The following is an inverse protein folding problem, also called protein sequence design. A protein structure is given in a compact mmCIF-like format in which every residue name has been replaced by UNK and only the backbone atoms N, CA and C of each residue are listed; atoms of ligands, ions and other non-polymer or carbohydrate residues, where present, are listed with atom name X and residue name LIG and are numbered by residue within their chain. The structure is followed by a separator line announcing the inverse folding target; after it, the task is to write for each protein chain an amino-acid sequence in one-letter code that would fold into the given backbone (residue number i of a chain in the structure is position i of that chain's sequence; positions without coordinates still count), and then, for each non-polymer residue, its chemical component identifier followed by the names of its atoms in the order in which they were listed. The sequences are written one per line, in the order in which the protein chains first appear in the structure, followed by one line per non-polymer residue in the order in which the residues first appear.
data_IF_107532911279
#
_entry.id   IF_107532911279
#
_cell.length_a   1.000
_cell.length_b   1.000
_cell.length_c   1.000
_cell.angle_alpha   90.00
_cell.angle_beta   90.00
_cell.angle_gamma   90.00
#
_symmetry.space_group_name_H-M   'P 1'
#
loop_
_entity.id
_entity.type
_entity.pdbx_description
1 polymer ?
#
# COMPACT_ATOMS: atom_id res chain seq x y z
N UNK A 1 50.55 22.56 -11.06
CA UNK A 1 51.56 23.15 -10.82
C UNK A 1 52.02 24.28 -10.49
N UNK A 2 52.19 25.52 -10.11
CA UNK A 2 53.34 25.53 -9.30
C UNK A 2 53.37 25.75 -7.59
N UNK A 3 54.14 24.65 -6.94
CA UNK A 3 55.40 24.89 -6.06
C UNK A 3 55.19 25.84 -5.05
N UNK A 4 55.93 25.32 -3.78
CA UNK A 4 56.65 23.95 -3.35
C UNK A 4 57.07 23.87 -2.07
N UNK A 5 57.89 23.00 -1.54
CA UNK A 5 58.43 22.16 -0.37
C UNK A 5 58.89 23.30 0.94
N UNK A 6 59.12 22.88 1.81
CA UNK A 6 60.14 22.71 2.95
C UNK A 6 59.51 22.55 4.04
N UNK A 7 59.93 21.30 5.63
CA UNK A 7 60.67 20.60 5.66
C UNK A 7 61.93 21.19 6.62
N UNK A 8 61.86 21.11 7.81
CA UNK A 8 62.78 21.04 8.94
C UNK A 8 62.36 20.30 10.21
N UNK A 9 63.28 19.60 10.72
CA UNK A 9 62.46 18.56 11.77
C UNK A 9 64.26 19.36 13.01
N UNK A 10 64.36 18.53 13.91
CA UNK A 10 65.32 17.89 15.31
C UNK A 10 65.63 19.35 15.67
N UNK A 11 66.18 19.91 17.32
CA UNK A 11 66.39 18.79 18.42
C UNK A 11 66.50 18.95 19.45
N UNK A 12 66.09 17.77 20.83
CA UNK A 12 66.73 18.06 21.59
C UNK A 12 66.48 17.93 23.14
N UNK A 13 67.01 17.01 23.68
CA UNK A 13 66.57 15.92 25.04
C UNK A 13 67.66 16.55 26.13
N UNK A 14 67.72 16.88 28.03
CA UNK A 14 68.58 16.47 28.50
C UNK A 14 67.51 16.88 29.52
N UNK A 15 67.77 15.40 30.45
CA UNK A 15 67.30 15.45 32.19
C UNK A 15 68.17 15.70 33.26
N UNK A 16 67.84 15.86 34.35
CA UNK A 16 68.18 16.02 35.67
C UNK A 16 67.17 15.51 37.13
N UNK A 17 67.50 14.51 37.61
CA UNK A 17 67.36 14.13 38.80
C UNK A 17 67.21 15.35 40.06
N UNK A 18 66.94 15.60 41.26
CA UNK A 18 66.32 14.41 42.17
C UNK A 18 66.16 15.01 43.95
N UNK A 19 65.27 14.20 44.30
CA UNK A 19 65.45 14.34 46.15
C UNK A 19 64.39 15.75 46.31
N UNK A 20 63.36 15.24 47.82
CA UNK A 20 63.14 14.02 48.37
C UNK A 20 62.56 13.77 49.68
N UNK A 21 61.48 13.88 50.69
CA UNK A 21 61.29 13.52 51.98
C UNK A 21 59.59 12.92 51.84
N UNK A 22 59.52 11.69 52.69
CA UNK A 22 58.15 11.23 52.73
C UNK A 22 57.64 11.66 54.32
N UNK A 23 56.64 11.75 54.19
CA UNK A 23 55.91 11.42 56.06
C UNK A 23 54.77 10.55 55.22
N UNK A 24 54.16 10.21 56.42
CA UNK A 24 52.84 9.29 56.43
C UNK A 24 51.68 9.45 57.37
N UNK A 25 50.62 9.06 56.70
CA UNK A 25 49.44 9.04 57.69
C UNK A 25 47.98 10.12 57.11
N UNK A 26 47.13 10.03 56.83
CA UNK A 26 45.56 8.75 57.36
C UNK A 26 44.81 9.10 56.06
N UNK A 27 44.34 7.29 56.38
CA UNK A 27 43.21 6.87 55.96
C UNK A 27 42.41 7.28 56.82
N UNK A 28 41.37 7.69 56.21
CA UNK A 28 39.72 8.24 56.33
C UNK A 28 38.88 7.65 55.31
N UNK A 29 38.21 6.19 55.25
CA UNK A 29 37.68 5.92 54.04
C UNK A 29 35.82 6.85 53.80
N UNK A 30 35.83 7.52 53.02
CA UNK A 30 34.61 7.72 52.32
C UNK A 30 33.97 6.27 51.74
N UNK A 31 33.25 5.90 52.49
CA UNK A 31 32.28 4.97 51.89
C UNK A 31 31.70 5.87 50.26
N UNK A 32 31.62 5.08 48.91
CA UNK A 32 30.89 6.25 48.16
C UNK A 32 29.80 5.50 48.44
N UNK A 33 28.74 6.47 48.60
CA UNK A 33 26.84 6.01 48.18
C UNK A 33 26.63 5.48 47.43
N UNK A 34 26.28 4.91 47.13
CA UNK A 34 25.90 4.19 45.66
C UNK A 34 24.73 5.32 45.29
N UNK A 35 25.06 5.22 43.85
CA UNK A 35 24.49 6.51 43.02
C UNK A 35 22.83 6.01 42.94
N UNK A 36 22.20 6.54 43.88
CA UNK A 36 20.53 6.01 43.42
C UNK A 36 20.07 6.25 41.85
N UNK A 37 18.73 5.62 41.74
CA UNK A 37 18.78 5.42 40.22
C UNK A 37 18.35 6.68 39.21
N UNK A 38 19.41 7.33 38.54
CA UNK A 38 18.72 8.18 37.70
C UNK A 38 17.49 8.36 37.69
N UNK A 39 16.51 9.38 38.12
CA UNK A 39 15.37 9.12 37.68
C UNK A 39 15.51 9.49 36.18
N UNK A 40 14.18 8.63 35.81
CA UNK A 40 14.60 8.56 33.87
C UNK A 40 13.24 9.91 33.84
N UNK A 41 14.07 10.90 33.42
CA UNK A 41 13.14 12.18 33.14
C UNK A 41 11.82 11.47 32.40
N UNK A 42 11.06 11.48 32.61
CA UNK A 42 10.02 11.70 32.19
C UNK A 42 9.12 12.80 31.03
N UNK A 43 9.77 12.59 29.63
CA UNK A 43 9.48 13.67 28.55
C UNK A 43 7.61 13.71 28.94
N UNK A 44 7.70 15.12 29.03
CA UNK A 44 6.53 15.29 29.22
C UNK A 44 5.67 14.98 28.06
N UNK A 45 4.07 14.42 28.54
CA UNK A 45 3.33 14.15 27.47
C UNK A 45 2.70 15.43 26.73
N UNK A 46 2.92 14.80 25.02
CA UNK A 46 2.41 15.66 24.07
C UNK A 46 1.24 15.75 23.94
N UNK A 47 0.27 16.93 24.49
CA UNK A 47 -1.28 16.73 24.02
C UNK A 47 -1.45 16.42 22.88
N UNK A 48 -1.07 16.08 21.63
CA UNK A 48 -1.35 16.12 20.62
C UNK A 48 -1.75 14.36 19.84
N UNK A 49 -0.96 13.90 20.73
CA UNK A 49 -0.87 12.10 21.02
C UNK A 49 -1.83 11.71 21.93
N UNK A 50 -2.00 12.39 22.74
CA UNK A 50 -3.25 11.70 23.72
C UNK A 50 -4.67 12.30 22.79
N UNK A 51 -4.72 13.54 21.85
CA UNK A 51 -5.77 13.84 20.73
C UNK A 51 -5.35 12.70 19.78
N UNK A 52 -4.71 11.88 19.59
CA UNK A 52 -4.38 11.22 18.07
C UNK A 52 -4.89 9.92 18.98
N UNK A 53 -4.64 9.34 19.92
CA UNK A 53 -4.79 7.75 20.73
C UNK A 53 -6.57 7.99 20.86
N UNK A 54 -6.79 9.23 21.22
CA UNK A 54 -8.47 9.23 21.35
C UNK A 54 -9.06 8.87 20.14
N UNK A 55 -8.74 9.94 18.99
CA UNK A 55 -9.35 9.64 17.90
C UNK A 55 -9.25 8.21 17.26
N UNK A 56 -8.45 7.24 17.65
CA UNK A 56 -8.28 6.10 17.08
C UNK A 56 -8.97 5.24 17.95
N UNK A 57 -9.17 5.51 19.15
CA UNK A 57 -9.96 4.75 20.12
C UNK A 57 -11.98 5.09 20.17
N UNK A 58 -11.92 6.36 19.38
CA UNK A 58 -13.11 6.25 19.05
C UNK A 58 -13.75 5.59 18.00
N UNK A 59 -12.59 5.69 17.63
CA UNK A 59 -13.02 5.02 16.15
C UNK A 59 -13.03 3.62 16.05
N UNK A 60 -12.39 2.76 16.83
CA UNK A 60 -11.63 1.82 16.89
C UNK A 60 -13.39 0.74 17.74
N UNK A 61 -14.48 1.25 17.41
CA UNK A 61 -15.74 1.04 18.27
C UNK A 61 -16.85 1.09 17.07
N UNK A 62 -15.93 1.30 16.03
CA UNK A 62 -16.52 1.32 14.64
C UNK A 62 -16.96 -0.02 13.98
N UNK A 63 -17.48 -0.62 14.37
CA UNK A 63 -17.63 -2.11 14.12
C UNK A 63 -18.17 -2.40 12.60
N UNK A 64 -17.67 -2.73 11.71
CA UNK A 64 -18.17 -2.92 10.48
C UNK A 64 -18.93 -4.89 10.56
N UNK A 65 -19.87 -5.20 9.98
CA UNK A 65 -20.33 -6.19 9.60
C UNK A 65 -20.28 -7.75 9.06
N UNK A 66 -19.67 -8.62 9.16
CA UNK A 66 -19.72 -9.33 8.90
C UNK A 66 -21.00 -9.92 7.80
N UNK A 67 -20.61 -10.73 6.50
CA UNK A 67 -22.04 -10.80 5.67
C UNK A 67 -22.94 -9.75 4.86
N UNK A 68 -22.78 -8.22 6.02
CA UNK A 68 -23.33 -7.31 5.73
C UNK A 68 -22.61 -5.86 4.69
N UNK A 69 -21.32 -5.74 5.34
CA UNK A 69 -20.38 -4.69 4.72
C UNK A 69 -19.71 -5.61 4.14
N UNK A 70 -18.92 -4.79 2.86
CA UNK A 70 -18.65 -5.29 1.39
C UNK A 70 -17.22 -5.51 2.20
N UNK A 71 -16.40 -6.75 1.03
CA UNK A 71 -15.49 -7.14 1.44
C UNK A 71 -14.23 -5.80 0.71
N UNK A 72 -14.65 -4.36 0.13
CA UNK A 72 -14.24 -3.72 0.19
C UNK A 72 -13.91 -2.86 0.98
N UNK A 73 -15.29 -2.83 2.22
CA UNK A 73 -14.99 -2.06 3.31
C UNK A 73 -14.13 -2.59 4.44
N UNK A 74 -14.35 -4.16 4.56
CA UNK A 74 -13.81 -4.65 5.74
C UNK A 74 -12.19 -4.84 5.44
N UNK A 75 -11.27 -4.67 3.97
CA UNK A 75 -10.05 -4.64 3.78
C UNK A 75 -9.67 -3.06 4.40
N UNK A 76 -10.45 -2.33 3.94
CA UNK A 76 -9.87 -0.70 4.53
C UNK A 76 -9.93 -0.49 6.02
N UNK A 77 -10.87 -1.51 6.53
CA UNK A 77 -10.74 -1.53 8.33
C UNK A 77 -9.22 -2.27 8.12
N UNK A 78 -8.78 -3.17 8.01
CA UNK A 78 -7.62 -4.24 7.83
C UNK A 78 -6.65 -3.25 7.92
N UNK A 79 -6.34 -2.05 6.31
CA UNK A 79 -5.49 -1.55 6.73
C UNK A 79 -5.04 -0.51 7.65
N UNK A 80 -6.42 0.03 8.43
CA UNK A 80 -5.75 0.47 9.45
C UNK A 80 -5.62 0.23 10.91
N UNK A 81 -6.10 -1.26 11.13
CA UNK A 81 -6.08 -1.97 12.62
C UNK A 81 -5.76 -3.16 12.41
N UNK A 82 -5.11 -3.28 11.06
CA UNK A 82 -4.32 -4.64 10.87
C UNK A 82 -4.64 -5.99 11.50
N UNK A 83 -4.66 -6.88 12.67
CA UNK A 83 -4.39 -8.20 12.74
C UNK A 83 -6.13 -7.43 13.87
N UNK A 84 -5.70 -6.46 14.42
CA UNK A 84 -6.96 -5.82 15.62
C UNK A 84 -7.91 -5.52 15.20
N UNK A 85 -8.10 -5.59 13.83
CA UNK A 85 -9.37 -4.62 13.47
C UNK A 85 -10.60 -5.85 13.74
N UNK A 86 -11.40 -5.35 14.22
CA UNK A 86 -12.92 -6.61 14.70
C UNK A 86 -13.70 -6.12 13.89
N UNK A 87 -14.28 -7.52 13.63
CA UNK A 87 -15.85 -7.48 13.11
C UNK A 87 -16.88 -8.13 14.03
N UNK A 88 -18.10 -6.98 13.66
CA UNK A 88 -19.51 -7.80 14.01
C UNK A 88 -20.03 -9.39 13.64
N UNK A 89 -19.80 -10.58 14.12
CA UNK A 89 -20.01 -12.07 13.49
C UNK A 89 -21.75 -11.82 14.31
N UNK A 90 -22.95 -12.15 13.92
CA UNK A 90 -24.34 -12.09 14.55
C UNK A 90 -24.04 -11.79 15.88
N UNK A 91 -24.13 -11.85 17.02
CA UNK A 91 -23.62 -10.93 18.44
C UNK A 91 -22.10 -11.01 19.35
N UNK A 92 -21.69 -11.79 17.91
CA UNK A 92 -19.86 -11.92 18.87
C UNK A 92 -19.19 -10.86 18.18
N UNK A 93 -17.70 -10.28 18.79
CA UNK A 93 -16.44 -9.89 17.83
C UNK A 93 -15.04 -10.73 17.69
N UNK A 94 -15.27 -11.00 16.26
CA UNK A 94 -14.06 -11.46 15.79
C UNK A 94 -13.00 -10.70 15.11
N UNK A 95 -11.40 -11.23 15.22
CA UNK A 95 -10.94 -10.30 14.45
C UNK A 95 -11.09 -10.59 12.72
N UNK A 96 -11.15 -9.89 12.00
CA UNK A 96 -11.25 -9.41 10.79
C UNK A 96 -10.94 -10.59 10.09
N UNK A 97 -9.40 -10.53 9.82
CA UNK A 97 -8.30 -11.55 9.29
C UNK A 97 -8.81 -13.18 9.77
N UNK A 98 -8.58 -13.24 10.95
CA UNK A 98 -8.97 -14.90 11.78
C UNK A 98 -10.65 -15.30 10.76
N UNK A 99 -11.92 -14.53 11.07
CA UNK A 99 -13.14 -14.64 10.52
C UNK A 99 -13.03 -14.87 8.94
N UNK A 100 -12.22 -13.78 8.01
CA UNK A 100 -12.15 -14.31 6.45
C UNK A 100 -11.11 -15.47 6.38
N UNK A 101 -10.25 -15.97 7.16
CA UNK A 101 -9.35 -17.13 6.88
C UNK A 101 -9.99 -18.05 7.32
N UNK A 102 -11.32 -17.96 8.21
CA UNK A 102 -12.19 -19.39 8.61
C UNK A 102 -13.10 -19.58 7.89
N UNK A 103 -14.10 -18.68 7.81
CA UNK A 103 -15.59 -18.51 7.43
C UNK A 103 -16.05 -19.31 6.01
N UNK A 104 -15.26 -19.14 5.04
CA UNK A 104 -15.10 -19.58 3.80
C UNK A 104 -15.99 -18.23 3.08
N UNK A 105 -15.48 -17.13 3.58
CA UNK A 105 -16.53 -15.80 3.35
C UNK A 105 -17.29 -15.67 1.95
N UNK A 106 -18.53 -15.59 2.22
CA UNK A 106 -19.30 -15.04 0.63
C UNK A 106 -19.64 -13.74 1.01
N UNK A 107 -19.76 -12.55 -0.19
CA UNK A 107 -20.78 -11.19 -0.06
C UNK A 107 -21.54 -11.33 -1.48
N UNK A 108 -23.12 -11.45 -1.25
CA UNK A 108 -24.09 -11.69 -2.45
C UNK A 108 -23.97 -12.82 -2.64
N UNK A 109 -23.64 -13.81 -2.41
CA UNK A 109 -23.52 -15.15 -2.62
C UNK A 109 -21.95 -15.91 -3.67
N UNK A 110 -21.21 -14.34 -3.49
CA UNK A 110 -19.99 -14.56 -4.65
C UNK A 110 -19.51 -14.67 -3.67
N UNK A 111 -17.95 -16.24 -3.63
CA UNK A 111 -16.82 -16.33 -2.75
C UNK A 111 -16.11 -15.01 -2.64
N UNK A 112 -15.23 -14.65 -1.28
CA UNK A 112 -14.31 -13.39 -1.27
C UNK A 112 -12.92 -14.08 -2.40
N UNK A 113 -12.30 -15.22 -2.05
CA UNK A 113 -11.55 -15.55 -2.53
C UNK A 113 -11.99 -16.83 -3.37
N UNK A 114 -10.96 -16.60 -4.82
CA UNK A 114 -11.06 -17.39 -6.05
C UNK A 114 -9.97 -18.10 -5.84
N UNK A 115 -9.51 -19.29 -6.13
CA UNK A 115 -8.78 -20.35 -6.91
C UNK A 115 -8.52 -20.29 -8.32
N UNK A 116 -7.31 -19.60 -8.74
CA UNK A 116 -6.68 -19.82 -9.82
C UNK A 116 -5.92 -20.80 -10.77
N UNK A 117 -5.77 -21.04 -11.91
CA UNK A 117 -4.52 -21.69 -12.29
C UNK A 117 -2.82 -21.12 -11.80
N UNK A 118 -3.00 -19.92 -11.37
CA UNK A 118 -1.83 -19.70 -10.67
C UNK A 118 -1.62 -19.59 -9.16
N UNK A 119 -3.02 -20.01 -8.78
CA UNK A 119 -3.16 -20.14 -7.27
C UNK A 119 -4.55 -19.53 -6.47
N UNK A 120 -4.03 -18.35 -6.14
CA UNK A 120 -5.63 -17.53 -5.58
C UNK A 120 -5.77 -16.39 -5.35
N UNK A 121 -6.77 -15.41 -6.02
CA UNK A 121 -6.88 -13.87 -5.72
C UNK A 121 -7.78 -14.19 -4.94
N UNK A 122 -7.92 -12.33 -4.24
CA UNK A 122 -9.53 -11.94 -3.87
C UNK A 122 -10.20 -11.80 -5.09
N UNK A 123 -11.45 -11.86 -4.54
CA UNK A 123 -12.41 -11.46 -5.55
C UNK A 123 -12.37 -10.37 -6.62
N UNK A 124 -11.95 -10.32 -7.88
CA UNK A 124 -12.40 -8.74 -8.47
C UNK A 124 -13.45 -8.74 -8.49
N UNK A 125 -13.69 -7.03 -9.20
CA UNK A 125 -14.50 -6.34 -9.40
C UNK A 125 -16.02 -6.95 -10.10
N UNK A 126 -16.94 -7.16 -9.47
CA UNK A 126 -18.02 -7.94 -9.66
C UNK A 126 -19.55 -6.98 -10.56
N UNK A 127 -18.96 -5.64 -11.14
CA UNK A 127 -19.42 -4.88 -11.98
C UNK A 127 -20.27 -4.15 -10.67
N UNK A 128 -20.26 -3.74 -9.14
CA UNK A 128 -20.81 -2.92 -8.35
C UNK A 128 -19.63 -2.60 -7.46
N UNK A 129 -19.71 -1.22 -7.64
CA UNK A 129 -18.97 -0.04 -7.36
C UNK A 129 -18.91 -0.60 -5.83
N UNK A 130 -17.02 -0.56 -5.10
CA UNK A 130 -17.06 -0.88 -3.73
C UNK A 130 -17.71 -2.42 -3.08
N UNK A 131 -17.93 -3.12 -3.90
CA UNK A 131 -18.27 -4.63 -3.20
C UNK A 131 -17.33 -5.48 -3.33
N UNK A 132 -16.25 -4.91 -4.15
CA UNK A 132 -15.17 -6.24 -4.28
C UNK A 132 -14.16 -5.52 -4.51
N UNK A 133 -12.84 -5.69 -4.71
CA UNK A 133 -11.73 -4.75 -5.05
C UNK A 133 -11.83 -4.39 -6.06
N UNK A 134 -11.63 -3.13 -6.57
CA UNK A 134 -11.55 -2.43 -7.78
C UNK A 134 -10.68 -2.63 -8.53
N UNK A 135 -9.65 -3.08 -8.02
CA UNK A 135 -8.08 -2.93 -9.05
C UNK A 135 -7.51 -4.12 -8.49
N UNK A 136 -6.51 -4.60 -9.31
CA UNK A 136 -5.89 -6.04 -8.89
C UNK A 136 -5.42 -6.14 -8.06
N UNK A 137 -5.65 -6.98 -7.03
CA UNK A 137 -4.61 -7.23 -5.89
C UNK A 137 -4.93 -5.63 -4.77
N UNK A 138 -5.82 -5.48 -4.99
CA UNK A 138 -6.11 -4.18 -4.29
C UNK A 138 -6.59 -4.75 -2.45
N UNK A 139 -7.22 -5.85 -2.62
CA UNK A 139 -7.29 -6.93 -1.14
C UNK A 139 -5.98 -6.60 -0.31
N UNK A 140 -5.48 -7.62 -1.69
CA UNK A 140 -4.11 -8.25 -0.81
C UNK A 140 -2.80 -7.13 -0.54
N UNK A 141 -3.06 -5.90 -1.11
CA UNK A 141 -2.08 -5.16 -0.82
C UNK A 141 -2.37 -4.60 0.78
N UNK A 142 -3.82 -3.91 0.86
CA UNK A 142 -3.93 -3.99 2.05
C UNK A 142 -4.05 -4.96 3.21
N UNK A 143 -3.96 -5.98 2.93
CA UNK A 143 -3.98 -7.13 3.96
C UNK A 143 -2.15 -7.16 4.05
N UNK A 144 -1.10 -6.79 3.01
CA UNK A 144 -0.08 -6.88 3.18
C UNK A 144 0.22 -5.82 4.81
N UNK A 145 -0.13 -4.60 4.80
CA UNK A 145 0.19 -4.26 5.94
C UNK A 145 -0.07 -4.38 7.42
N UNK A 146 -0.73 -5.85 7.19
CA UNK A 146 -0.41 -6.72 8.31
C UNK A 146 0.56 -8.12 8.48
N UNK A 147 1.45 -7.94 8.22
CA UNK A 147 2.76 -8.95 8.08
C UNK A 147 2.30 -10.52 8.67
N UNK A 148 1.21 -10.88 7.21
CA UNK A 148 1.05 -12.36 7.84
C UNK A 148 2.04 -13.01 6.92
N UNK A 149 2.63 -14.32 7.80
CA UNK A 149 3.57 -15.10 7.15
C UNK A 149 3.04 -15.40 5.75
N UNK A 150 3.90 -15.82 4.76
CA UNK A 150 3.31 -16.25 3.28
C UNK A 150 2.70 -17.28 3.17
N UNK A 151 2.87 -18.38 4.30
CA UNK A 151 2.12 -19.82 4.58
C UNK A 151 0.55 -19.69 5.55
N UNK A 152 0.69 -18.61 5.97
CA UNK A 152 -0.75 -18.18 6.24
C UNK A 152 -1.60 -18.58 5.37
N UNK A 153 -3.02 -19.42 5.85
CA UNK A 153 -4.23 -19.58 5.17
C UNK A 153 -5.49 -19.30 5.43
N UNK A 154 -5.59 -19.56 4.21
CA UNK A 154 -7.58 -19.10 4.03
C UNK A 154 -8.29 -20.21 3.53
N UNK A 155 -9.22 -20.60 4.19
CA UNK A 155 -10.26 -21.70 3.93
C UNK A 155 -11.52 -21.17 2.40
N UNK A 156 -11.12 -22.23 1.43
CA UNK A 156 -11.83 -21.19 0.43
C UNK A 156 -12.47 -22.85 0.11
N UNK A 157 -13.96 -23.02 -0.12
CA UNK A 157 -14.55 -24.25 -0.92
C UNK A 157 -14.08 -25.82 -0.42
N UNK A 158 -13.68 -25.69 0.87
CA UNK A 158 -13.22 -27.26 1.18
C UNK A 158 -11.55 -27.47 1.29
N UNK A 159 -10.74 -25.98 0.68
CA UNK A 159 -9.53 -26.03 0.61
C UNK A 159 -8.72 -24.99 1.22
N UNK A 160 -7.40 -25.60 1.52
CA UNK A 160 -6.83 -23.77 2.13
C UNK A 160 -5.91 -23.42 0.90
N UNK A 161 -5.95 -22.17 0.99
CA UNK A 161 -5.16 -21.23 0.23
C UNK A 161 -3.97 -20.32 0.79
N UNK A 162 -2.79 -20.27 0.20
CA UNK A 162 -1.84 -19.38 1.16
C UNK A 162 -1.81 -17.94 0.48
N UNK A 163 -1.35 -17.20 1.08
CA UNK A 163 -0.83 -15.62 0.65
C UNK A 163 0.81 -15.68 -0.25
N UNK A 164 1.16 -16.98 -0.10
CA UNK A 164 2.08 -17.08 -1.73
C UNK A 164 1.44 -17.49 -3.13
N UNK A 165 0.63 -18.16 -2.65
CA UNK A 165 -0.19 -18.32 -3.51
C UNK A 165 -0.89 -16.94 -4.31
N UNK A 166 -1.76 -16.64 -3.31
CA UNK A 166 -2.12 -14.83 -4.13
C UNK A 166 -1.09 -14.17 -4.30
N UNK A 167 0.15 -14.43 -3.84
CA UNK A 167 1.22 -13.25 -4.36
C UNK A 167 1.54 -14.02 -5.79
N UNK A 168 1.86 -15.52 -5.93
CA UNK A 168 1.64 -16.28 -6.98
C UNK A 168 0.80 -15.52 -8.26
N UNK A 169 -0.21 -15.41 -8.14
CA UNK A 169 -1.36 -15.17 -9.02
C UNK A 169 -1.24 -13.51 -9.54
N UNK A 170 -0.95 -12.92 -8.48
CA UNK A 170 -0.51 -11.65 -8.64
C UNK A 170 0.52 -11.12 -9.74
N UNK A 171 1.79 -11.49 -9.45
CA UNK A 171 3.01 -11.83 -10.51
C UNK A 171 2.58 -12.34 -12.08
N UNK A 172 1.60 -13.53 -11.59
CA UNK A 172 1.16 -14.16 -13.28
C UNK A 172 0.17 -13.22 -13.73
N UNK A 173 -0.67 -12.79 -13.16
CA UNK A 173 -1.73 -11.85 -14.08
C UNK A 173 -1.25 -10.17 -13.98
N UNK A 174 -0.25 -9.77 -13.40
CA UNK A 174 0.35 -8.59 -14.01
C UNK A 174 0.25 -8.13 -15.26
N UNK A 175 0.00 -6.57 -15.35
CA UNK A 175 0.01 -6.37 -17.12
C UNK A 175 -0.06 -5.09 -16.71
N UNK A 176 0.08 -4.23 -17.50
CA UNK A 176 0.31 -2.44 -17.79
C UNK A 176 -1.16 -1.76 -18.84
N UNK A 177 -2.39 -3.01 -18.77
CA UNK A 177 -3.44 -2.11 -18.82
C UNK A 177 -4.52 -1.96 -17.45
N UNK A 178 -4.22 -2.21 -16.38
CA UNK A 178 -4.12 -2.12 -15.39
C UNK A 178 -3.49 -1.27 -14.28
N UNK A 179 -4.01 -0.44 -13.02
CA UNK A 179 -3.34 -0.08 -12.08
C UNK A 179 -2.14 -1.20 -11.20
N UNK A 180 -0.94 -0.73 -11.57
CA UNK A 180 -0.01 -1.82 -10.78
C UNK A 180 0.47 -1.56 -9.56
N UNK A 181 0.18 -0.09 -8.95
CA UNK A 181 -0.27 0.49 -7.86
C UNK A 181 0.01 -0.91 -6.66
N UNK A 182 -1.46 -1.34 -6.56
CA UNK A 182 -1.77 -2.50 -5.86
C UNK A 182 -1.03 -3.31 -6.29
N UNK A 183 -0.67 -3.97 -7.18
CA UNK A 183 0.01 -5.04 -7.31
C UNK A 183 1.47 -4.71 -6.45
N UNK A 184 2.37 -3.45 -6.99
CA UNK A 184 3.31 -2.92 -6.23
C UNK A 184 3.15 -3.14 -4.44
N UNK A 185 2.83 -2.93 -4.38
CA UNK A 185 1.90 -2.60 -3.05
C UNK A 185 2.31 -4.14 -2.35
N UNK A 186 1.47 -4.96 -2.58
CA UNK A 186 0.86 -6.26 -2.29
C UNK A 186 2.28 -7.33 -2.19
N UNK A 187 3.39 -6.99 -3.74
CA UNK A 187 4.62 -7.44 -3.98
C UNK A 187 6.02 -6.97 -2.69
N UNK A 188 5.71 -5.61 -2.84
CA UNK A 188 7.27 -5.32 -2.01
C UNK A 188 7.07 -5.22 -0.69
N UNK A 189 6.11 -5.84 -0.28
CA UNK A 189 5.48 -6.03 1.56
C UNK A 189 6.73 -7.27 1.65
N UNK A 190 6.25 -8.50 0.66
CA UNK A 190 7.20 -9.86 0.90
C UNK A 190 8.27 -10.21 -0.15
N UNK A 191 9.05 -9.34 -1.41
CA UNK A 191 9.29 -10.17 -2.31
C UNK A 191 10.60 -8.80 -2.08
N UNK A 192 11.86 -9.55 -2.16
CA UNK A 192 13.46 -8.23 -2.76
C UNK A 192 13.23 -7.59 -3.57
N UNK A 193 13.57 -6.26 -3.26
CA UNK A 193 13.77 -5.44 -3.94
C UNK A 193 14.30 -5.23 -5.72
N UNK A 194 14.84 -7.01 -5.96
CA UNK A 194 15.57 -6.99 -7.01
C UNK A 194 14.54 -8.12 -7.52
N UNK A 195 13.64 -8.85 -7.40
CA UNK A 195 13.05 -9.95 -7.53
C UNK A 195 12.20 -9.42 -9.00
N UNK A 196 12.68 -10.77 -9.91
CA UNK A 196 12.41 -10.65 -10.76
C UNK A 196 11.13 -11.89 -11.30
N UNK A 197 10.80 -11.71 -12.58
CA UNK A 197 9.66 -13.09 -13.11
C UNK A 197 9.53 -12.70 -14.15
N UNK A 198 8.62 -14.08 -14.95
CA UNK A 198 8.25 -13.67 -16.37
C UNK A 198 6.61 -14.25 -15.73
N UNK A 199 5.69 -13.15 -16.25
CA UNK A 199 3.97 -13.69 -16.22
C UNK A 199 3.70 -14.35 -17.24
N UNK A 200 2.05 -14.90 -17.02
CA UNK A 200 1.65 -15.92 -17.42
C UNK A 200 1.44 -15.62 -19.37
N UNK A 201 1.69 -14.22 -19.58
CA UNK A 201 1.80 -14.11 -21.36
C UNK A 201 3.17 -14.26 -21.90
N UNK A 202 4.11 -14.48 -20.99
CA UNK A 202 5.70 -14.68 -20.88
C UNK A 202 6.36 -13.45 -20.94
N UNK A 203 6.45 -12.04 -20.45
CA UNK A 203 6.25 -10.89 -20.04
C UNK A 203 7.10 -10.86 -19.16
N UNK A 204 8.89 -10.20 -19.41
CA UNK A 204 9.48 -10.00 -18.26
C UNK A 204 9.36 -8.83 -17.30
N UNK A 205 9.16 -9.20 -15.91
CA UNK A 205 9.02 -8.36 -14.71
C UNK A 205 9.58 -8.37 -13.88
N UNK A 206 9.77 -7.02 -13.19
CA UNK A 206 10.79 -6.92 -12.07
C UNK A 206 9.88 -5.87 -10.97
N UNK A 207 10.18 -6.15 -10.13
CA UNK A 207 9.89 -5.13 -8.82
C UNK A 207 10.16 -3.49 -9.15
N UNK A 208 11.96 -3.49 -9.82
CA UNK A 208 11.71 -2.32 -10.20
C UNK A 208 11.04 -1.85 -11.88
N UNK A 209 10.75 -2.83 -12.52
CA UNK A 209 9.55 -2.45 -13.45
C UNK A 209 8.37 -1.56 -13.05
N UNK A 210 8.11 -2.27 -11.97
CA UNK A 210 6.82 -1.81 -11.28
C UNK A 210 7.19 -0.21 -10.50
N UNK A 211 8.13 -0.45 -9.98
CA UNK A 211 8.39 0.83 -9.93
C UNK A 211 8.44 1.78 -10.77
N UNK A 212 9.14 1.59 -11.92
CA UNK A 212 9.25 2.56 -13.07
C UNK A 212 8.30 3.06 -13.83
N UNK A 213 7.24 1.99 -14.04
CA UNK A 213 5.67 2.23 -14.19
C UNK A 213 4.89 3.27 -13.14
N UNK A 214 4.88 3.01 -11.88
CA UNK A 214 4.76 4.01 -10.65
C UNK A 214 5.19 5.18 -10.81
N UNK A 215 6.54 5.24 -10.91
CA UNK A 215 7.22 6.82 -10.99
C UNK A 215 6.90 7.45 -12.77
N UNK A 216 6.59 6.64 -13.70
CA UNK A 216 5.90 7.25 -14.72
C UNK A 216 4.52 7.81 -14.46
N UNK A 217 4.02 7.30 -13.83
CA UNK A 217 2.64 7.46 -13.50
C UNK A 217 2.01 9.20 -13.37
N UNK A 218 0.88 9.39 -13.86
CA UNK A 218 0.02 10.84 -13.99
C UNK A 218 -0.20 11.10 -12.77
N UNK A 219 0.18 11.33 -11.83
CA UNK A 219 0.06 11.41 -10.12
C UNK A 219 -1.15 12.02 -9.61
N UNK A 220 -1.17 13.28 -9.91
CA UNK A 220 -2.37 14.25 -9.73
C UNK A 220 -3.73 13.75 -10.48
N UNK A 221 -4.07 13.05 -11.87
CA UNK A 221 -5.02 12.48 -12.19
C UNK A 221 -5.66 10.87 -11.87
N UNK A 222 -5.08 10.45 -11.04
CA UNK A 222 -5.18 8.93 -10.44
C UNK A 222 -6.32 9.01 -9.18
N UNK A 223 -6.90 8.17 -8.91
CA UNK A 223 -8.03 7.77 -7.32
C UNK A 223 -6.82 8.31 -6.61
N UNK A 224 -7.72 8.68 -5.43
CA UNK A 224 -7.47 9.54 -4.29
C UNK A 224 -6.12 10.51 -4.50
N UNK A 225 -6.02 11.17 -5.48
CA UNK A 225 -4.85 12.31 -6.07
C UNK A 225 -3.59 11.68 -5.79
N UNK A 226 -3.82 9.90 -6.36
CA UNK A 226 -2.59 9.46 -6.66
C UNK A 226 -1.69 9.18 -5.46
N UNK A 227 -2.33 9.54 -4.24
CA UNK A 227 -1.57 9.43 -2.96
C UNK A 227 -1.16 7.55 -2.64
N UNK A 228 -2.14 6.61 -3.39
CA UNK A 228 -1.75 5.29 -2.70
C UNK A 228 -0.29 5.11 -3.80
N UNK A 229 -0.31 5.44 -5.07
CA UNK A 229 1.14 5.42 -5.79
C UNK A 229 2.05 6.21 -5.27
N UNK A 230 2.30 7.54 -4.47
CA UNK A 230 3.44 8.26 -4.01
C UNK A 230 3.36 7.30 -2.37
N UNK A 231 2.54 6.66 -1.56
CA UNK A 231 2.42 5.37 -0.68
C UNK A 231 3.34 4.49 -1.40
N UNK A 232 3.04 3.85 -1.99
CA UNK A 232 4.13 2.66 -2.56
C UNK A 232 5.29 2.85 -2.78
N UNK A 233 5.52 3.54 -3.29
CA UNK A 233 6.65 4.22 -3.68
C UNK A 233 7.63 5.00 -2.70
N UNK A 234 6.91 4.92 -1.60
CA UNK A 234 7.89 5.52 -0.33
C UNK A 234 8.08 3.94 0.75
N UNK A 235 7.09 2.95 0.49
CA UNK A 235 7.59 1.70 0.86
C UNK A 235 8.63 0.97 -0.23
N UNK A 236 8.58 1.34 -0.99
CA UNK A 236 9.65 0.74 -2.24
C UNK A 236 11.20 1.30 -2.10
N UNK A 237 11.09 2.48 -2.31
CA UNK A 237 12.23 3.31 -1.98
C UNK A 237 12.88 3.00 -0.40
N UNK A 238 12.13 3.03 0.77
CA UNK A 238 12.98 2.74 1.69
C UNK A 238 13.43 1.04 1.87
N UNK A 239 12.72 0.39 1.33
CA UNK A 239 12.46 -1.10 1.04
C UNK A 239 14.38 -1.67 0.40
N UNK A 240 14.72 -0.78 -0.75
CA UNK A 240 15.37 -0.49 -1.06
C UNK A 240 16.88 0.24 -0.46
N UNK A 241 17.07 1.13 -0.28
CA UNK A 241 17.52 2.02 1.21
C UNK A 241 18.22 0.99 2.34
N UNK A 242 16.91 0.00 2.66
CA UNK A 242 17.59 -1.00 3.49
C UNK A 242 18.06 -2.05 3.25
N UNK A 243 18.47 -2.00 1.90
CA UNK A 243 18.63 -3.38 1.35
C UNK A 243 20.63 -3.17 1.04
N UNK A 244 20.64 -2.05 1.72
CA UNK A 244 22.55 -1.16 1.41
C UNK A 244 22.79 -0.55 0.20
N UNK A 245 21.91 -0.32 -0.31
CA UNK A 245 22.33 -0.11 -1.88
C UNK A 245 21.94 1.83 -2.21
N UNK A 246 22.96 2.01 -2.87
CA UNK A 246 22.87 3.78 -2.85
C UNK A 246 21.24 3.79 -4.17
N UNK A 247 21.13 5.38 -3.85
CA UNK A 247 19.24 5.62 -4.74
C UNK A 247 19.87 6.02 -6.05
N UNK A 248 20.10 4.87 -7.25
CA UNK A 248 20.34 5.39 -8.67
C UNK A 248 19.05 4.84 -9.42
N UNK A 249 18.79 5.36 -11.19
CA UNK A 249 17.75 5.31 -11.68
C UNK A 249 16.41 5.04 -11.10
N UNK A 250 15.72 4.45 -11.30
CA UNK A 250 14.22 4.50 -11.17
C UNK A 250 13.66 4.49 -9.48
N UNK A 251 14.77 4.51 -8.77
CA UNK A 251 14.97 4.65 -7.20
C UNK A 251 15.32 5.82 -6.72
N UNK A 252 16.21 6.16 -7.57
CA UNK A 252 16.04 7.97 -7.42
C UNK A 252 14.97 9.17 -7.97
N UNK A 253 14.67 8.43 -8.90
CA UNK A 253 13.26 8.91 -9.56
C UNK A 253 12.09 9.37 -8.34
N UNK A 254 11.87 7.74 -7.95
CA UNK A 254 10.82 7.54 -7.40
C UNK A 254 11.06 8.22 -5.88
N UNK A 255 12.26 8.60 -5.61
CA UNK A 255 12.56 9.59 -3.98
C UNK A 255 12.35 11.47 -4.60
N UNK A 256 12.76 12.03 -5.69
CA UNK A 256 12.72 12.96 -6.17
C UNK A 256 10.96 12.87 -6.32
N UNK A 257 10.79 11.84 -7.11
CA UNK A 257 8.93 12.26 -7.47
C UNK A 257 8.30 11.78 -5.99
N UNK A 258 8.73 11.59 -4.48
CA UNK A 258 7.91 11.62 -2.94
C UNK A 258 8.27 13.02 -3.16
N UNK A 259 9.80 13.73 -3.10
CA UNK A 259 9.97 14.91 -2.13
C UNK A 259 8.95 15.85 -2.88
N UNK A 260 9.03 15.72 -4.30
CA UNK A 260 8.13 16.63 -4.90
C UNK A 260 7.21 17.02 -4.01
N UNK A 261 6.35 15.52 -4.30
CA UNK A 261 4.75 15.76 -3.82
C UNK A 261 4.22 15.96 -2.55
N UNK A 262 5.83 15.84 -1.63
CA UNK A 262 5.53 16.47 0.14
C UNK A 262 5.54 17.52 -0.38
N UNK A 263 6.46 18.49 -1.18
CA UNK A 263 6.62 20.09 -0.86
C UNK A 263 5.19 20.69 -1.71
N UNK A 264 4.19 19.79 -2.26
CA UNK A 264 3.17 19.85 -3.12
C UNK A 264 2.32 19.85 -1.46
N UNK A 265 2.21 19.03 -1.33
CA UNK A 265 1.11 18.84 0.30
C UNK A 265 1.39 19.82 1.03
N UNK A 266 2.88 20.18 1.49
CA UNK A 266 3.23 21.51 2.36
C UNK A 266 2.94 22.57 1.61
N UNK A 267 2.94 23.21 0.72
CA UNK A 267 2.49 24.55 -0.15
C UNK A 267 1.21 24.47 -0.16
N UNK A 268 0.33 23.75 -0.71
CA UNK A 268 -0.62 23.72 -0.66
C UNK A 268 -1.85 23.62 1.09
N UNK A 269 -1.19 23.12 1.92
CA UNK A 269 -2.03 23.01 2.93
C UNK A 269 -2.87 24.27 3.29
N UNK A 270 -4.22 24.59 3.64
CA UNK A 270 -5.27 25.04 4.20
C UNK A 270 -4.88 26.27 5.63
N UNK A 271 -5.12 26.80 5.57
CA UNK A 271 -4.70 27.54 6.85
C UNK A 271 -5.39 27.18 8.17
N UNK A 272 -6.16 26.02 8.15
CA UNK A 272 -6.55 25.07 9.35
C UNK A 272 -6.10 23.81 9.82
N UNK A 273 -4.82 23.75 8.67
CA UNK A 273 -4.01 21.95 8.61
C UNK A 273 -4.51 20.98 8.02
N UNK A 274 -5.75 21.38 7.33
CA UNK A 274 -6.46 20.39 6.12
C UNK A 274 -5.18 20.20 4.96
N UNK A 275 -5.33 19.76 4.08
CA UNK A 275 -4.62 19.33 2.58
C UNK A 275 -5.72 20.43 1.75
N UNK A 276 -5.00 20.19 1.02
CA UNK A 276 -6.81 20.91 -0.28
C UNK A 276 -7.28 19.58 -0.81
N UNK A 277 -8.40 20.65 -1.08
CA UNK A 277 -9.59 19.81 -1.85
C UNK A 277 -9.05 19.00 -3.15
N UNK A 278 -8.85 19.58 -3.72
CA UNK A 278 -7.94 19.17 -5.30
C UNK A 278 -6.93 18.15 -5.21
N UNK A 279 -6.17 17.92 -4.37
CA UNK A 279 -5.10 17.29 -4.20
C UNK A 279 -3.81 18.03 -4.38
N UNK A 280 -3.34 17.64 -5.39
CA UNK A 280 -1.89 18.10 -5.61
C UNK A 280 -2.13 19.01 -7.09
N UNK A 281 -3.18 19.13 -7.57
CA UNK A 281 -3.97 20.24 -8.80
C UNK A 281 -3.96 21.63 -8.49
N UNK A 282 -3.95 21.83 -7.07
CA UNK A 282 -4.06 23.27 -6.78
C UNK A 282 -4.19 23.42 -5.65
N UNK A 283 -4.55 24.70 -4.64
CA UNK A 283 -5.01 25.08 -3.75
C UNK A 283 -6.56 25.01 -3.61
N UNK A 284 -7.22 23.82 -2.66
CA UNK A 284 -8.77 24.02 -2.60
C UNK A 284 -9.04 23.80 -1.10
N UNK A 285 -10.50 24.32 -0.73
CA UNK A 285 -10.59 24.26 0.77
C UNK A 285 -11.86 23.41 0.75
N UNK A 286 -12.45 22.56 1.16
CA UNK A 286 -13.67 22.33 1.90
C UNK A 286 -14.04 22.06 3.05
N UNK A 287 -15.25 21.59 3.35
CA UNK A 287 -15.96 21.84 5.26
C UNK A 287 -16.88 20.12 5.15
N UNK A 288 -16.43 20.00 3.94
CA UNK A 288 -16.90 18.52 3.26
C UNK A 288 -16.74 17.24 4.64
N UNK A 289 -17.23 16.57 5.31
CA UNK A 289 -16.13 15.68 6.00
C UNK A 289 -15.89 14.51 5.08
N UNK A 290 -16.52 14.14 4.49
CA UNK A 290 -16.11 12.74 3.39
C UNK A 290 -14.99 13.08 2.27
N UNK A 291 -15.32 14.81 2.07
CA UNK A 291 -14.33 14.84 1.38
C UNK A 291 -12.90 15.17 2.25
N UNK A 292 -12.58 15.58 2.96
CA UNK A 292 -11.92 16.11 3.82
C UNK A 292 -10.72 14.49 4.52
N UNK A 293 -11.89 13.68 5.21
CA UNK A 293 -11.31 12.52 5.30
C UNK A 293 -10.31 11.73 4.09
N UNK A 294 -10.85 12.15 2.68
CA UNK A 294 -10.85 11.39 1.45
C UNK A 294 -9.50 12.21 1.00
N UNK A 295 -9.06 13.77 1.13
CA UNK A 295 -8.28 14.33 1.01
C UNK A 295 -7.03 14.56 2.13
N UNK A 296 -7.21 14.89 3.46
CA UNK A 296 -6.17 14.94 4.15
C UNK A 296 -5.70 13.73 4.83
N UNK A 297 -6.52 12.82 5.18
CA UNK A 297 -6.29 11.42 5.45
C UNK A 297 -5.66 10.65 4.80
N UNK A 298 -5.71 10.26 3.43
CA UNK A 298 -4.59 9.99 1.79
C UNK A 298 -3.75 10.83 2.10
N UNK A 299 -3.91 11.93 1.89
CA UNK A 299 -2.66 13.03 1.65
C UNK A 299 -1.31 12.93 3.15
N UNK A 300 -1.98 13.00 4.15
CA UNK A 300 -1.31 12.43 5.73
C UNK A 300 -0.87 10.93 5.54
N UNK A 301 -1.79 10.16 5.39
CA UNK A 301 -0.96 8.53 4.96
C UNK A 301 -0.02 8.38 4.15
N UNK A 302 0.69 9.11 3.07
CA UNK A 302 1.33 9.00 1.95
C UNK A 302 2.48 10.18 3.18
N UNK A 303 2.43 11.05 3.87
CA UNK A 303 3.22 11.80 4.40
C UNK A 303 4.19 11.00 5.44
N UNK A 304 3.14 10.62 6.31
CA UNK A 304 3.14 9.68 7.38
C UNK A 304 4.53 8.41 6.97
N UNK A 305 4.65 8.25 5.87
CA UNK A 305 5.74 7.40 5.42
C UNK A 305 6.65 7.93 4.52
N UNK A 306 6.45 8.78 3.48
CA UNK A 306 7.31 9.60 3.25
C UNK A 306 8.28 10.66 3.61
N UNK A 307 7.69 11.19 5.01
CA UNK A 307 8.49 11.96 5.50
C UNK A 307 9.85 11.27 6.41
N UNK A 308 11.21 12.07 6.43
CA UNK A 308 11.95 11.28 7.78
C UNK A 308 11.68 11.80 8.96
N UNK A 309 12.05 11.25 10.22
CA UNK A 309 11.29 10.83 11.73
C UNK A 309 11.36 12.79 12.02
N UNK A 310 12.77 13.40 11.92
CA UNK A 310 12.98 14.80 12.36
C UNK A 310 11.65 15.93 11.76
N UNK A 311 11.35 15.51 10.71
CA UNK A 311 9.58 16.37 9.91
C UNK A 311 8.72 16.34 10.59
N UNK A 312 8.44 15.09 11.23
CA UNK A 312 7.13 14.68 11.40
C UNK A 312 6.42 15.83 12.90
N UNK A 313 7.88 16.01 13.38
CA UNK A 313 7.19 17.03 13.97
C UNK A 313 7.33 18.48 13.32
N UNK A 314 7.46 19.09 12.52
CA UNK A 314 6.75 20.05 12.09
C UNK A 314 5.93 20.45 11.98
N UNK A 315 5.68 21.73 11.90
CA UNK A 315 4.15 22.73 12.49
C UNK A 315 3.21 22.24 11.81
N UNK A 316 3.35 21.99 10.33
CA UNK A 316 2.51 22.21 9.16
C UNK A 316 1.51 20.07 9.07
N UNK A 317 2.98 19.41 9.82
CA UNK A 317 2.29 17.87 9.91
C UNK A 317 1.62 17.90 11.20
N UNK A 318 1.90 18.51 12.23
CA UNK A 318 1.20 18.37 13.25
C UNK A 318 -0.04 19.08 13.28
N UNK A 319 -0.28 20.22 12.56
CA UNK A 319 -1.31 20.93 12.32
C UNK A 319 -2.54 20.02 11.69
N UNK A 320 -1.70 19.17 10.29
CA UNK A 320 -3.00 18.48 9.82
C UNK A 320 -3.23 17.35 10.83
N UNK A 321 -2.32 16.46 11.47
CA UNK A 321 -2.56 15.83 12.89
C UNK A 321 -3.51 15.96 13.39
N UNK A 322 -3.26 17.24 13.89
CA UNK A 322 -4.60 18.20 15.00
C UNK A 322 -5.97 18.17 14.03
N UNK A 323 -5.62 18.67 12.94
CA UNK A 323 -7.59 18.85 12.55
C UNK A 323 -8.21 17.58 12.13
N UNK A 324 -7.32 16.39 11.53
CA UNK A 324 -7.80 14.84 10.83
C UNK A 324 -8.16 14.52 12.47
N UNK A 325 -7.29 14.64 13.29
CA UNK A 325 -7.63 13.82 14.66
C UNK A 325 -9.03 14.28 15.54
N UNK A 326 -9.27 15.81 15.19
CA UNK A 326 -10.06 16.56 16.02
C UNK A 326 -11.48 15.61 15.14
N UNK A 327 -11.64 16.13 14.23
CA UNK A 327 -12.77 15.85 13.24
C UNK A 327 -13.45 14.21 13.30
N UNK A 328 -12.20 13.24 13.26
CA UNK A 328 -12.33 12.10 13.60
C UNK A 328 -13.67 11.69 14.88
N UNK A 329 -12.81 12.78 16.17
CA UNK A 329 -13.63 12.63 17.45
C UNK A 329 -14.96 13.65 17.27
N UNK A 330 -15.26 14.61 16.38
CA UNK A 330 -16.32 15.21 16.21
C UNK A 330 -17.21 13.84 15.58
N UNK A 331 -16.75 13.41 14.68
CA UNK A 331 -17.87 12.73 13.74
C UNK A 331 -18.18 11.37 14.27
N UNK A 332 -17.80 11.09 16.07
CA UNK A 332 -17.97 9.46 16.47
C UNK A 332 -19.68 9.54 16.59
N UNK A 333 -20.19 10.43 16.38
CA UNK A 333 -22.12 9.71 15.58
C UNK A 333 -22.30 9.91 14.52
N UNK A 334 -21.68 10.13 13.31
CA UNK A 334 -21.53 10.45 12.08
C UNK A 334 -21.48 9.08 12.00
N UNK A 335 -21.75 8.76 10.09
CA UNK A 335 -21.56 7.50 9.45
C UNK A 335 -20.47 7.81 8.12
N UNK A 336 -19.15 8.26 8.62
CA UNK A 336 -18.45 8.76 7.00
C UNK A 336 -18.27 7.51 6.07
N UNK A 337 -17.93 7.58 5.05
CA UNK A 337 -17.43 6.69 4.27
C UNK A 337 -16.41 5.99 4.65
N UNK A 338 -16.59 4.14 4.65
CA UNK A 338 -15.13 3.67 5.64
C UNK A 338 -14.14 3.85 4.53
N UNK A 339 -13.94 3.73 3.31
CA UNK A 339 -12.28 4.20 2.39
C UNK A 339 -11.76 5.19 3.33
N UNK A 340 -12.51 6.57 3.02
CA UNK A 340 -11.82 7.67 3.58
C UNK A 340 -11.44 7.96 5.15
N UNK A 341 -11.99 7.20 5.66
CA UNK A 341 -12.09 7.14 7.04
C UNK A 341 -11.00 6.00 7.49
N UNK A 342 -10.91 4.64 7.22
CA UNK A 342 -9.87 4.18 7.74
C UNK A 342 -8.40 4.44 6.69
N UNK A 343 -8.52 5.24 5.77
CA UNK A 343 -7.16 5.60 5.31
C UNK A 343 -6.40 6.72 6.24
N UNK A 344 -7.66 7.76 6.92
CA UNK A 344 -7.41 8.58 7.48
C UNK A 344 -6.88 8.11 9.31
N UNK A 345 -7.54 7.09 9.51
CA UNK A 345 -6.92 6.67 10.90
C UNK A 345 -5.66 5.19 10.59
N UNK A 346 -5.66 4.98 9.58
CA UNK A 346 -4.02 4.44 9.04
C UNK A 346 -3.11 5.41 8.77
N UNK A 347 -3.49 6.60 8.84
CA UNK A 347 -2.71 8.05 8.62
C UNK A 347 -1.73 8.05 10.09
N UNK A 348 -3.09 8.44 11.15
CA UNK A 348 -2.49 8.70 12.28
C UNK A 348 -1.92 7.52 13.01
N UNK A 349 -2.00 6.59 13.07
CA UNK A 349 -1.49 5.58 13.23
C UNK A 349 -0.34 5.27 13.02
N UNK A 350 0.36 5.12 11.50
CA UNK A 350 1.30 5.28 11.12
C UNK A 350 2.39 6.64 12.05
N UNK A 351 1.70 7.86 11.46
CA UNK A 351 2.00 8.82 12.46
C UNK A 351 2.90 8.76 14.01
N UNK A 352 1.85 8.10 14.75
CA UNK A 352 1.83 7.72 16.22
C UNK A 352 2.86 6.76 16.62
N UNK A 353 2.93 5.75 15.63
CA UNK A 353 4.07 4.50 15.42
C UNK A 353 5.28 5.14 15.30
N UNK A 354 5.62 5.98 14.68
CA UNK A 354 7.02 6.79 14.29
C UNK A 354 7.02 7.76 15.13
N UNK A 355 6.30 8.44 15.97
CA UNK A 355 6.53 9.89 16.87
C UNK A 355 6.67 8.93 18.32
N UNK A 356 6.25 7.94 18.91
CA UNK A 356 6.58 7.01 19.80
C UNK A 356 6.09 6.09 19.26
N UNK A 357 7.21 5.21 19.13
CA UNK A 357 7.63 3.79 18.56
C UNK A 357 7.18 3.10 19.85
N UNK A 358 6.15 2.12 19.79
CA UNK A 358 6.20 0.72 20.78
C UNK A 358 7.46 -0.11 20.85
N UNK A 359 8.15 -0.66 22.20
CA UNK A 359 9.22 -1.24 22.16
C UNK A 359 8.56 -2.95 20.66
N UNK A 360 9.13 -2.85 19.74
CA UNK A 360 9.40 -3.95 19.21
C UNK A 360 8.78 -5.70 19.78
N UNK A 361 7.46 -6.01 19.09
CA UNK A 361 7.42 -7.00 19.45
C UNK A 361 8.25 -8.09 18.47
N UNK A 362 8.96 -9.61 19.12
CA UNK A 362 9.84 -9.87 18.87
C UNK A 362 9.45 -10.54 17.52
N UNK A 363 10.51 -9.95 16.33
CA UNK A 363 10.75 -10.37 15.05
C UNK A 363 10.25 -11.56 14.60
N UNK A 364 8.97 -11.78 13.73
CA UNK A 364 8.31 -13.06 13.10
C UNK A 364 9.59 -13.41 12.36
N UNK A 365 10.75 -14.21 12.67
CA UNK A 365 11.27 -14.27 11.23
C UNK A 365 11.10 -14.27 9.83
N UNK A 366 11.62 -13.99 9.12
CA UNK A 366 12.12 -13.79 7.55
C UNK A 366 11.89 -15.93 7.21
N UNK A 367 10.81 -15.49 6.64
CA UNK A 367 10.62 -16.98 6.30
C UNK A 367 11.51 -17.30 5.03
N UNK A 368 12.10 -18.68 4.91
CA UNK A 368 13.40 -18.30 3.55
C UNK A 368 12.62 -18.38 2.23
N UNK A 369 12.89 -18.15 1.32
CA UNK A 369 12.04 -18.54 -0.21
C UNK A 369 12.00 -20.18 -0.11
N UNK A 370 10.59 -19.70 -0.80
CA UNK A 370 10.56 -20.90 -1.17
C UNK A 370 11.25 -22.12 -2.25
N UNK A 371 12.06 -22.81 -1.77
CA UNK A 371 13.30 -23.51 -2.53
C UNK A 371 12.26 -24.21 -4.00
N UNK A 372 12.91 -23.65 -5.20
CA UNK A 372 13.01 -24.74 -5.98
C UNK A 372 12.30 -26.22 -5.71
N UNK A 373 11.54 -26.54 -6.56
CA UNK A 373 10.64 -27.93 -6.86
C UNK A 373 12.15 -29.00 -7.38
N UNK A 374 12.78 -29.68 -7.24
CA UNK A 374 13.64 -30.69 -7.53
C UNK A 374 12.90 -30.86 -8.73
N UNK A 375 14.09 -30.26 -9.84
CA UNK A 375 13.57 -30.81 -11.22
C UNK A 375 14.14 -32.53 -10.80
N UNK A 376 13.59 -33.09 -11.77
CA UNK A 376 13.07 -34.41 -11.54
C UNK A 376 14.53 -34.96 -12.67
N UNK A 377 15.61 -35.05 -12.79
CA UNK A 377 16.75 -35.67 -13.48
C UNK A 377 16.31 -36.86 -13.54
N UNK A 378 15.89 -36.99 -14.88
CA UNK A 378 15.88 -38.28 -15.80
C UNK A 378 17.15 -39.32 -15.97
N UNK A 379 17.21 -40.20 -15.64
CA UNK A 379 18.29 -41.01 -15.48
C UNK A 379 18.48 -41.20 -16.87
N UNK A 380 19.64 -41.67 -16.87
CA UNK A 380 20.25 -42.15 -18.57
C UNK A 380 19.82 -43.36 -18.85
N UNK A 381 19.13 -43.49 -19.90
CA UNK A 381 18.87 -44.48 -20.77
C UNK A 381 19.48 -45.92 -20.52
N UNK A 382 19.03 -47.16 -20.17
CA UNK A 382 19.82 -48.43 -20.49
C UNK A 382 19.95 -48.52 -21.20
N UNK A 383 20.99 -49.55 -21.57
CA UNK A 383 20.98 -50.38 -23.21
C UNK A 383 20.39 -51.61 -23.19
N UNK A 384 19.44 -51.46 -24.70
CA UNK A 384 18.92 -52.89 -24.66
C UNK A 384 20.05 -53.73 -25.81
N UNK A 385 19.97 -55.10 -25.41
CA UNK A 385 20.62 -55.96 -26.32
C UNK A 385 19.05 -56.09 -27.42
N UNK A 386 20.00 -56.36 -28.35
CA UNK A 386 18.98 -56.74 -29.61
C UNK A 386 19.74 -58.06 -30.09
N UNK A 387 19.30 -58.95 -30.68
CA UNK A 387 18.15 -59.21 -32.02
C UNK A 387 17.57 -60.52 -31.63
N UNK A 388 16.48 -60.63 -32.50
CA UNK A 388 15.38 -61.58 -33.19
C UNK A 388 15.13 -61.20 -33.53
N UNK A 389 14.32 -61.91 -35.31
CA UNK A 389 13.66 -61.66 -36.43
C UNK A 389 12.23 -62.72 -36.42
N UNK A 390 11.64 -61.69 -36.64
CA UNK A 390 10.74 -62.55 -37.74
C UNK A 390 9.48 -61.35 -38.07
N UNK A 391 9.42 -62.00 -39.40
CA UNK A 391 8.59 -61.47 -40.71
C UNK A 391 7.59 -61.12 -41.06
N UNK A 392 7.15 -59.68 -42.08
CA UNK A 392 6.49 -59.57 -42.25
C UNK A 392 4.41 -60.25 -42.41
N UNK A 393 4.01 -58.53 -42.43
CA UNK A 393 2.93 -58.77 -43.24
C UNK A 393 2.13 -57.36 -43.26
N UNK A 394 1.82 -56.66 -44.22
CA UNK A 394 1.18 -55.35 -44.57
C UNK A 394 0.19 -55.76 -44.60
N UNK A 395 -1.33 -54.59 -44.75
CA UNK A 395 -2.46 -54.59 -45.31
C UNK A 395 -2.63 -53.30 -44.55
N UNK A 396 -3.16 -52.27 -45.17
CA UNK A 396 -3.82 -51.04 -45.50
C UNK A 396 -5.50 -51.66 -45.24
N UNK A 397 -6.54 -51.25 -44.33
CA UNK A 397 -7.74 -50.45 -45.28
C UNK A 397 -7.91 -49.04 -45.25
N UNK A 398 -8.16 -48.21 -45.62
CA UNK A 398 -9.68 -47.18 -45.87
C UNK A 398 -9.95 -46.34 -44.58
N UNK A 399 -10.26 -45.20 -45.08
CA UNK A 399 -11.02 -43.92 -44.54
C UNK A 399 -12.55 -43.98 -44.53
N UNK A 400 -12.80 -43.96 -43.36
CA UNK A 400 -14.13 -43.62 -43.17
C UNK A 400 -14.11 -41.94 -42.70
N UNK A 401 -14.83 -41.08 -42.81
CA UNK A 401 -15.19 -39.95 -42.18
C UNK A 401 -15.65 -40.23 -40.91
N UNK A 402 -16.11 -39.47 -40.20
CA UNK A 402 -17.08 -39.44 -38.89
C UNK A 402 -18.34 -37.83 -39.33
N UNK A 403 -19.34 -37.99 -39.80
CA UNK A 403 -20.48 -37.37 -40.27
C UNK A 403 -20.82 -35.92 -39.16
N UNK A 404 -21.04 -34.76 -39.73
CA UNK A 404 -21.53 -33.73 -39.11
C UNK A 404 -22.86 -34.03 -38.20
N UNK A 405 -22.29 -33.36 -36.79
CA UNK A 405 -23.19 -33.22 -35.53
C UNK A 405 -23.92 -31.72 -36.05
N UNK A 406 -25.21 -31.98 -36.64
CA UNK A 406 -26.13 -30.24 -36.27
C UNK A 406 -25.57 -29.87 -35.34
N UNK A 407 -25.09 -28.71 -35.18
CA UNK A 407 -25.48 -26.93 -34.39
C UNK A 407 -26.76 -26.77 -34.60
N UNK A 408 -27.55 -26.52 -33.47
CA UNK A 408 -28.51 -25.87 -33.35
C UNK A 408 -28.40 -24.15 -33.62
N UNK A 409 -29.50 -23.67 -34.31
CA UNK A 409 -29.57 -22.15 -34.87
C UNK A 409 -29.37 -21.18 -33.40
N UNK A 410 -28.18 -20.68 -33.31
CA UNK A 410 -29.14 -19.48 -32.22
C UNK A 410 -30.10 -18.40 -32.62
N UNK A 411 -31.39 -18.16 -31.06
CA UNK A 411 -32.02 -17.74 -31.51
C UNK A 411 -31.75 -16.22 -31.24
N UNK A 412 -32.41 -14.91 -31.96
CA UNK A 412 -32.12 -13.93 -32.24
C UNK A 412 -32.08 -12.95 -31.07
N UNK A 413 -31.02 -12.48 -30.86
CA UNK A 413 -30.96 -11.16 -29.41
C UNK A 413 -31.12 -10.03 -30.49
N UNK A 414 -31.93 -8.83 -30.37
CA UNK A 414 -32.38 -7.94 -30.69
C UNK A 414 -31.24 -6.92 -30.59
N UNK A 415 -30.72 -6.24 -31.71
CA UNK A 415 -29.47 -5.62 -31.71
C UNK A 415 -30.56 -3.91 -30.98
N UNK A 416 -29.05 -3.19 -30.08
CA UNK A 416 -29.15 -2.20 -29.83
C UNK A 416 -28.62 -1.08 -30.65
N UNK A 417 -29.42 -0.17 -31.07
CA UNK A 417 -29.27 1.18 -32.20
C UNK A 417 -27.97 1.37 -31.96
N UNK A 418 -27.02 1.38 -33.23
CA UNK A 418 -25.86 2.41 -33.43
C UNK A 418 -26.40 3.67 -33.61
N UNK A 419 -25.97 4.61 -33.03
CA UNK A 419 -25.91 6.34 -33.38
C UNK A 419 -24.47 6.53 -33.62
N UNK A 420 -24.33 6.67 -35.11
CA UNK A 420 -23.27 7.68 -36.22
C UNK A 420 -23.58 9.16 -35.55
N UNK A 421 -22.48 9.96 -35.78
CA UNK A 421 -22.09 11.28 -35.50
C UNK A 421 -22.59 11.43 -36.75
N UNK A 422 -23.12 12.51 -36.72
CA UNK A 422 -23.32 13.07 -38.01
C UNK A 422 -22.52 14.81 -38.02
N UNK A 423 -21.75 14.86 -38.97
CA UNK A 423 -21.43 15.95 -39.43
C UNK A 423 -22.50 17.32 -39.43
N UNK A 424 -21.75 18.33 -38.68
CA UNK A 424 -23.13 19.32 -38.53
C UNK A 424 -21.77 20.57 -39.28
N UNK A 425 -22.40 21.72 -40.31
CA UNK A 425 -21.48 22.68 -41.41
C UNK A 425 -22.13 23.36 -40.70
N UNK A 426 -20.64 24.62 -40.31
CA UNK A 426 -21.08 26.42 -40.01
C UNK A 426 -21.67 26.99 -41.63
N UNK A 427 -22.09 28.29 -41.44
CA UNK A 427 -21.93 29.21 -40.05
C UNK A 427 -23.62 29.76 -40.02
N UNK A 428 -23.62 30.35 -39.01
CA UNK A 428 -24.35 32.03 -38.92
C UNK A 428 -24.54 32.64 -37.65
N UNK A 429 -23.60 33.39 -37.03
CA UNK A 429 -23.99 34.03 -36.19
C UNK A 429 -25.15 35.17 -36.01
N UNK A 430 -25.56 36.01 -34.77
CA UNK A 430 -25.93 36.91 -34.51
C UNK A 430 -25.47 37.03 -33.02
N UNK A 431 -25.20 38.33 -33.19
CA UNK A 431 -24.58 38.92 -31.87
C UNK A 431 -25.42 39.54 -30.95
N UNK A 432 -25.38 38.96 -30.03
CA UNK A 432 -26.83 39.38 -28.26
C UNK A 432 -26.18 39.98 -27.79
N UNK A 433 -26.11 41.67 -27.13
CA UNK A 433 -25.48 42.20 -26.24
C UNK A 433 -25.81 41.78 -24.57
N UNK A 434 -25.05 42.53 -23.84
CA UNK A 434 -25.16 42.41 -22.26
C UNK A 434 -25.80 43.13 -22.03
N UNK A 435 -27.04 43.22 -20.79
CA UNK A 435 -27.18 44.50 -20.22
C UNK A 435 -26.30 43.95 -18.82
N UNK A 436 -26.12 45.02 -17.91
CA UNK A 436 -25.49 45.29 -16.41
C UNK A 436 -27.09 45.21 -15.88
N UNK A 437 -27.03 44.60 -14.29
CA UNK A 437 -27.57 45.82 -12.77
C UNK A 437 -27.72 44.88 -12.23
N UNK A 438 -27.00 44.98 -11.03
CA UNK A 438 -27.52 45.24 -9.99
C UNK A 438 -28.01 43.93 -8.95
N UNK A 439 -27.98 44.08 -7.33
CA UNK A 439 -28.27 42.65 -6.77
C UNK A 439 -29.53 42.50 -5.83
N UNK A 440 -29.53 41.35 -5.48
CA UNK A 440 -30.21 40.82 -4.33
C UNK A 440 -30.57 39.87 -4.23
N UNK A 441 -30.40 38.90 -2.59
CA UNK A 441 -31.12 37.78 -1.93
C UNK A 441 -31.02 36.46 -2.64
N UNK A 442 -30.47 35.72 -2.02
CA UNK A 442 -30.99 34.32 -1.21
C UNK A 442 -31.97 33.25 -1.81
N UNK A 443 -31.51 32.10 -1.69
CA UNK A 443 -32.15 30.60 -1.94
C UNK A 443 -31.73 29.76 -2.27
N UNK A 444 -31.80 28.57 -2.24
CA UNK A 444 -30.98 27.49 -2.42
C UNK A 444 -31.61 26.32 -3.68
N UNK A 445 -30.56 26.79 -4.75
CA UNK A 445 -30.58 25.53 -5.69
C UNK A 445 -29.58 24.76 -5.78
N UNK A 446 -30.59 23.41 -5.30
CA UNK A 446 -29.65 21.92 -5.67
C UNK A 446 -29.59 21.80 -7.35
N UNK A 447 -28.03 21.54 -7.01
CA UNK A 447 -27.42 21.02 -8.55
C UNK A 447 -26.67 19.83 -7.92
N UNK A 448 -27.85 18.32 -9.10
CA UNK A 448 -27.25 17.37 -9.08
C UNK A 448 -26.09 17.47 -10.02
N UNK A 449 -24.60 17.12 -9.09
CA UNK A 449 -23.56 16.75 -10.07
C UNK A 449 -23.85 15.65 -10.57
N UNK A 450 -22.87 15.00 -11.43
CA UNK A 450 -22.74 13.65 -11.84
C UNK A 450 -22.26 12.74 -11.26
N UNK A 451 -22.25 11.73 -11.05
CA UNK A 451 -21.81 10.51 -10.50
C UNK A 451 -20.30 9.91 -11.04
N UNK A 452 -19.56 10.81 -10.14
CA UNK A 452 -18.00 9.45 -10.36
C UNK A 452 -17.91 8.32 -9.69
N UNK A 453 -17.99 7.50 -11.38
CA UNK A 453 -17.88 6.02 -11.25
C UNK A 453 -16.46 6.34 -10.33
N UNK A 454 -16.18 5.62 -9.54
CA UNK A 454 -15.96 4.79 -8.61
C UNK A 454 -16.16 2.79 -8.41
#
# INVERSE_FOLDING_TARGET
MPFGRSAGLSASMALFLSAGLAWAQNASGVVAQPAGPSAVATTPADPLLDQVERAIEINSHRYLRANYNSPWQIFHGIVAYRRQFMLQVGDQRMPAIDWIATADARFHNLPWILITQHGAKFHPYSGVPKAFEGHPSQSLALLSESHLPTDFKFKVSGREVTIAQMLNNSMMEVNTREETTWVLWALINYMPVDKQWVNQWGEPWSIERLVQIEVAADTPNRPCGGNHNLFVLCRARDKFLKSGQPLRGVWLEADQKIRTYTEYARSMQNRDGSFSSNFYKGPGHTTDMNSRFNTTGHTLEFLSVALPDQRLSEMWVRNAVNILSWELIQAKSASPDPGPLYHSLNALINYRDRVQPKPAAPEVAQTPEPSPAPTSVKSPPAESPAPQTATAASTTPGLLAPTAIQVAKPVATVAAPVIRPQAATDPTAPTLVLPAIGPETSGPVSALEPANRW
#
